data_IF_238825648049
#
_entry.id   IF_238825648049
#
_cell.length_a   1.000
_cell.length_b   1.000
_cell.length_c   1.000
_cell.angle_alpha   90.00
_cell.angle_beta   90.00
_cell.angle_gamma   90.00
#
_symmetry.space_group_name_H-M   'P 1'
#
loop_
_entity.id
_entity.type
_entity.pdbx_description
1 polymer ?
#
# COMPACT_ATOMS: atom_id res chain seq x y z
N UNK A 1 6.93 -1.57 -17.54
CA UNK A 1 5.75 -1.02 -18.27
C UNK A 1 6.34 0.77 -18.10
N UNK A 2 6.59 1.22 -17.58
CA UNK A 2 6.73 2.62 -17.53
C UNK A 2 8.57 3.45 -17.83
N UNK A 3 9.17 2.69 -18.78
CA UNK A 3 10.42 3.30 -18.98
C UNK A 3 10.50 4.99 -19.72
N UNK A 4 11.17 5.36 -19.89
CA UNK A 4 11.55 6.90 -20.37
C UNK A 4 11.39 6.79 -21.76
N UNK A 5 11.51 5.95 -22.58
CA UNK A 5 11.62 5.92 -24.10
C UNK A 5 10.55 4.86 -24.72
N UNK A 6 10.20 4.13 -24.22
CA UNK A 6 9.05 2.92 -24.75
C UNK A 6 8.15 2.63 -23.75
N UNK A 7 7.34 3.18 -22.71
CA UNK A 7 6.29 3.22 -22.12
C UNK A 7 5.12 3.04 -22.69
N UNK A 8 4.37 1.67 -22.30
CA UNK A 8 2.53 2.37 -22.18
C UNK A 8 1.75 3.85 -22.72
N UNK A 9 2.15 4.60 -21.83
CA UNK A 9 2.35 6.03 -21.48
C UNK A 9 2.67 6.60 -22.69
N UNK A 10 4.12 6.50 -23.22
CA UNK A 10 4.77 7.69 -24.30
C UNK A 10 3.96 6.61 -25.52
N UNK A 11 3.90 5.59 -25.81
CA UNK A 11 2.94 4.87 -27.15
C UNK A 11 1.69 5.73 -27.08
N UNK A 12 0.92 5.17 -25.73
CA UNK A 12 -0.28 6.20 -25.85
C UNK A 12 -0.51 7.99 -26.34
N UNK A 13 0.31 8.69 -25.50
CA UNK A 13 0.80 9.45 -25.73
C UNK A 13 1.01 10.02 -27.53
N UNK A 14 1.71 9.46 -28.12
CA UNK A 14 2.27 9.21 -29.70
C UNK A 14 1.30 9.12 -29.99
N UNK A 15 1.02 7.48 -30.25
CA UNK A 15 -0.05 7.27 -31.38
C UNK A 15 -1.64 7.14 -31.14
N UNK A 16 -2.15 7.92 -30.13
CA UNK A 16 -2.83 8.27 -30.13
C UNK A 16 -3.21 10.00 -29.81
N UNK A 17 -2.48 10.57 -29.37
CA UNK A 17 -2.13 12.24 -29.31
C UNK A 17 -3.53 12.32 -28.52
N UNK A 18 -2.75 12.10 -27.30
CA UNK A 18 -3.17 12.59 -26.06
C UNK A 18 -2.24 13.30 -24.88
N UNK A 19 -1.84 14.41 -25.55
CA UNK A 19 -0.73 15.23 -25.03
C UNK A 19 -0.68 15.69 -23.00
N UNK A 20 -1.86 15.59 -23.03
CA UNK A 20 -2.73 15.28 -21.60
C UNK A 20 -2.32 14.45 -20.90
N UNK A 21 -2.24 13.37 -21.24
CA UNK A 21 -2.39 12.16 -20.56
C UNK A 21 -1.43 12.24 -19.32
N UNK A 22 -1.80 11.85 -17.96
CA UNK A 22 -0.95 11.81 -16.91
C UNK A 22 -0.85 10.32 -16.12
N UNK A 23 0.42 9.97 -16.35
CA UNK A 23 1.26 8.92 -15.44
C UNK A 23 0.92 9.01 -13.97
N UNK A 24 -0.11 8.59 -13.13
CA UNK A 24 -0.90 8.33 -11.82
C UNK A 24 0.10 7.31 -11.28
N UNK A 25 1.32 7.07 -10.63
CA UNK A 25 2.22 5.81 -10.29
C UNK A 25 1.49 5.02 -9.18
N UNK A 26 1.90 3.89 -8.81
CA UNK A 26 0.97 3.33 -7.81
C UNK A 26 1.63 3.14 -6.59
N UNK A 27 1.22 3.86 -5.32
CA UNK A 27 1.97 4.20 -4.24
C UNK A 27 2.35 2.61 -3.91
N UNK A 28 1.68 1.64 -3.48
CA UNK A 28 2.21 0.61 -3.20
C UNK A 28 3.17 -0.02 -3.72
N UNK A 29 3.33 0.04 -5.14
CA UNK A 29 4.54 -0.60 -6.01
C UNK A 29 5.61 0.20 -5.78
N UNK A 30 5.50 1.68 -6.06
CA UNK A 30 6.08 2.85 -5.75
C UNK A 30 7.16 2.69 -4.80
N UNK A 31 6.48 2.56 -3.72
CA UNK A 31 7.07 2.19 -1.80
C UNK A 31 7.71 0.57 -1.89
N UNK A 32 7.35 -0.22 -3.07
CA UNK A 32 7.78 -1.66 -2.91
C UNK A 32 9.12 -1.32 -3.51
N UNK A 33 9.34 -0.90 -4.83
CA UNK A 33 10.40 -0.73 -5.60
C UNK A 33 11.36 0.02 -4.84
N UNK A 34 11.29 0.88 -4.02
CA UNK A 34 11.96 1.90 -3.37
C UNK A 34 12.62 0.92 -2.14
N UNK A 35 11.98 0.29 -1.34
CA UNK A 35 12.47 -0.63 -0.06
C UNK A 35 13.53 -1.49 -0.97
N UNK A 36 13.24 -2.17 -2.50
CA UNK A 36 13.81 -3.38 -2.79
C UNK A 36 15.32 -2.96 -3.28
N UNK A 37 15.03 -1.54 -3.76
CA UNK A 37 16.27 -1.15 -4.23
C UNK A 37 17.42 -0.23 -3.38
N UNK A 38 16.97 -0.27 -2.28
CA UNK A 38 17.65 0.56 -1.07
C UNK A 38 18.24 -0.80 -0.61
N UNK A 39 17.01 -2.00 -0.21
CA UNK A 39 18.00 -3.13 0.06
C UNK A 39 19.06 -3.51 -0.65
N UNK A 40 18.66 -3.66 -2.36
CA UNK A 40 19.77 -4.25 -2.79
C UNK A 40 21.26 -3.89 -2.82
N UNK A 41 21.42 -2.65 -2.77
CA UNK A 41 22.58 -1.42 -2.78
C UNK A 41 22.79 -1.53 -1.12
N UNK A 42 22.61 -1.45 -0.06
CA UNK A 42 22.82 -1.25 1.12
C UNK A 42 22.80 -2.53 2.27
N UNK A 43 21.96 -3.68 1.68
CA UNK A 43 21.98 -4.61 3.00
C UNK A 43 22.81 -5.74 2.11
N UNK A 44 23.15 -6.52 3.02
CA UNK A 44 24.50 -8.13 2.95
C UNK A 44 23.38 -8.88 2.18
N UNK A 45 23.60 -9.49 1.07
CA UNK A 45 22.66 -10.25 0.20
C UNK A 45 22.57 -11.98 1.45
N UNK A 46 22.97 -12.12 2.47
CA UNK A 46 23.08 -13.00 3.68
C UNK A 46 21.50 -12.79 4.09
N UNK A 47 21.55 -11.39 4.22
CA UNK A 47 20.23 -11.10 5.15
C UNK A 47 19.20 -11.67 4.26
N UNK A 48 19.34 -11.46 2.84
CA UNK A 48 17.70 -11.95 2.49
C UNK A 48 17.83 -13.23 2.58
N UNK A 49 19.08 -14.16 2.52
CA UNK A 49 19.07 -15.43 2.13
C UNK A 49 18.53 -15.94 3.43
N UNK A 50 19.26 -15.53 4.45
CA UNK A 50 18.85 -16.12 5.91
C UNK A 50 17.05 -16.03 6.37
N UNK A 51 16.36 -14.96 6.15
CA UNK A 51 14.98 -15.13 6.07
C UNK A 51 14.37 -15.97 5.13
N UNK A 52 14.73 -16.20 4.07
CA UNK A 52 13.87 -17.13 2.57
C UNK A 52 14.64 -19.04 3.40
N UNK A 53 15.79 -18.84 3.56
CA UNK A 53 16.31 -19.67 3.96
C UNK A 53 15.37 -20.87 5.17
N UNK A 54 15.40 -19.97 6.27
CA UNK A 54 13.97 -20.43 7.44
C UNK A 54 13.28 -20.50 6.74
N UNK A 55 12.84 -19.65 6.02
CA UNK A 55 11.20 -20.40 5.73
C UNK A 55 11.32 -21.37 4.82
N UNK A 56 12.56 -21.94 3.50
CA UNK A 56 12.29 -22.53 3.05
C UNK A 56 12.54 -24.31 3.65
N UNK A 57 13.15 -23.67 5.18
CA UNK A 57 13.48 -24.88 6.03
C UNK A 57 11.83 -25.85 6.24
N UNK A 58 11.05 -25.07 7.02
CA UNK A 58 9.61 -25.42 7.25
C UNK A 58 8.83 -26.00 5.93
N UNK A 59 8.77 -25.12 5.02
CA UNK A 59 8.09 -25.78 3.95
C UNK A 59 8.42 -26.83 3.36
N UNK A 60 9.04 -27.16 3.47
CA UNK A 60 9.83 -28.76 2.48
C UNK A 60 9.41 -29.86 3.40
N UNK A 61 9.23 -29.40 4.73
CA UNK A 61 8.94 -30.48 5.44
C UNK A 61 7.82 -30.57 6.98
N UNK A 62 7.19 -31.32 6.80
CA UNK A 62 6.40 -31.78 7.86
C UNK A 62 7.26 -32.06 9.24
N UNK A 63 7.87 -32.77 8.45
CA UNK A 63 8.54 -33.63 10.38
C UNK A 63 9.08 -32.52 10.91
N UNK A 64 9.77 -31.26 10.32
CA UNK A 64 10.90 -30.27 10.69
C UNK A 64 10.01 -29.14 10.95
N UNK A 65 8.74 -29.20 10.72
CA UNK A 65 7.27 -28.58 11.76
C UNK A 65 7.36 -28.86 12.51
N UNK A 66 7.25 -30.04 13.28
CA UNK A 66 6.95 -30.95 13.71
C UNK A 66 7.91 -31.07 15.15
N UNK A 67 9.19 -31.12 14.74
CA UNK A 67 10.42 -30.97 15.61
C UNK A 67 10.33 -29.79 16.33
N UNK A 68 10.22 -28.66 15.47
CA UNK A 68 10.45 -27.47 16.14
C UNK A 68 9.24 -27.06 17.01
N UNK A 69 7.92 -27.10 16.84
CA UNK A 69 7.05 -27.03 17.52
C UNK A 69 6.85 -27.31 18.56
N UNK A 70 7.45 -28.92 18.95
CA UNK A 70 7.93 -29.75 20.02
C UNK A 70 8.83 -29.01 21.09
N UNK A 71 9.91 -28.56 20.32
CA UNK A 71 10.85 -27.68 20.90
C UNK A 71 10.32 -26.36 21.31
N UNK A 72 9.82 -25.80 20.49
CA UNK A 72 9.27 -24.20 20.67
C UNK A 72 8.05 -24.85 22.40
N UNK A 73 7.06 -25.00 22.20
CA UNK A 73 6.60 -25.95 23.49
C UNK A 73 7.05 -26.04 24.53
N UNK A 74 8.06 -26.78 24.32
CA UNK A 74 8.85 -27.15 25.77
C UNK A 74 9.63 -25.87 26.01
N UNK A 75 10.03 -24.94 25.43
CA UNK A 75 10.50 -23.63 25.81
C UNK A 75 10.02 -22.63 26.34
N UNK A 76 8.35 -23.02 25.44
CA UNK A 76 7.30 -21.68 26.17
C UNK A 76 6.49 -21.89 26.63
N UNK A 77 6.37 -23.02 27.42
CA UNK A 77 5.18 -23.40 28.02
C UNK A 77 4.28 -23.74 27.80
N UNK A 78 4.12 -24.34 26.23
CA UNK A 78 3.07 -25.02 25.30
C UNK A 78 2.57 -24.41 24.51
N UNK A 79 2.96 -22.97 24.58
CA UNK A 79 2.25 -21.92 23.41
C UNK A 79 2.77 -22.11 21.84
N UNK A 80 2.51 -21.72 21.06
CA UNK A 80 2.30 -22.44 19.44
C UNK A 80 3.59 -21.77 19.11
N UNK A 81 3.90 -22.07 17.86
CA UNK A 81 4.97 -20.70 17.56
C UNK A 81 4.20 -19.94 16.05
N UNK A 82 5.13 -19.01 15.87
CA UNK A 82 4.55 -18.77 14.78
C UNK A 82 4.70 -18.84 13.21
N UNK A 83 4.32 -19.11 12.47
CA UNK A 83 4.21 -20.22 11.11
C UNK A 83 5.37 -18.21 10.10
N UNK A 84 7.04 -18.85 9.93
CA UNK A 84 7.34 -17.91 9.52
C UNK A 84 6.38 -17.94 8.27
N UNK A 85 6.67 -16.97 7.54
CA UNK A 85 5.87 -16.59 6.05
C UNK A 85 7.08 -16.88 5.06
N UNK A 86 6.47 -16.98 4.11
CA UNK A 86 7.52 -16.65 2.51
C UNK A 86 7.01 -15.57 2.17
N UNK A 87 8.51 -15.15 1.68
CA UNK A 87 8.59 -13.96 1.38
C UNK A 87 8.92 -14.46 -0.48
N UNK A 88 8.11 -13.03 -0.67
CA UNK A 88 7.84 -12.89 -2.33
C UNK A 88 9.07 -12.09 -2.90
N UNK A 89 9.90 -13.03 -3.96
CA UNK A 89 11.02 -12.30 -4.65
C UNK A 89 10.45 -10.41 -5.26
N UNK A 90 9.84 -10.58 -5.94
CA UNK A 90 8.88 -9.17 -6.08
C UNK A 90 8.83 -8.46 -5.03
N UNK A 91 8.16 -8.83 -4.02
CA UNK A 91 7.89 -7.78 -2.77
C UNK A 91 8.53 -8.11 -1.70
N UNK A 92 9.34 -7.27 -1.41
CA UNK A 92 10.04 -6.98 0.04
C UNK A 92 8.86 -6.29 1.04
N UNK A 93 7.89 -6.03 1.01
CA UNK A 93 6.89 -5.86 2.00
C UNK A 93 6.46 -7.03 2.46
N UNK A 94 6.59 -8.88 1.91
CA UNK A 94 6.57 -9.48 2.63
C UNK A 94 7.67 -10.12 3.36
N UNK A 95 8.75 -9.48 3.54
CA UNK A 95 9.57 -9.67 4.21
C UNK A 95 9.41 -8.96 5.83
N UNK A 96 8.88 -7.79 6.15
CA UNK A 96 8.31 -7.17 7.38
C UNK A 96 7.57 -8.48 8.28
N UNK A 97 6.70 -9.18 7.75
CA UNK A 97 6.12 -10.41 8.38
C UNK A 97 7.23 -11.04 8.91
N UNK A 98 7.75 -11.52 8.11
CA UNK A 98 8.90 -12.76 7.93
C UNK A 98 10.12 -12.53 9.22
N UNK A 99 10.33 -11.12 9.22
CA UNK A 99 11.15 -10.76 9.90
C UNK A 99 10.86 -10.82 11.67
N UNK A 100 9.69 -10.03 11.27
CA UNK A 100 8.88 -10.02 13.02
C UNK A 100 8.88 -11.39 13.39
N UNK A 101 8.27 -12.48 12.61
CA UNK A 101 8.54 -13.54 13.14
C UNK A 101 9.55 -14.45 13.44
N UNK A 102 10.33 -14.10 12.72
CA UNK A 102 11.64 -14.82 13.14
C UNK A 102 12.40 -14.27 14.06
N UNK A 103 12.10 -12.37 14.21
CA UNK A 103 13.22 -12.07 15.54
C UNK A 103 11.78 -12.39 16.74
N UNK A 104 10.74 -12.33 16.81
CA UNK A 104 10.11 -12.62 18.22
C UNK A 104 10.37 -14.44 18.04
N UNK A 105 10.93 -15.04 17.45
CA UNK A 105 11.61 -16.65 17.94
C UNK A 105 12.67 -16.50 17.48
N UNK A 106 13.66 -16.14 17.60
CA UNK A 106 14.92 -16.02 17.41
C UNK A 106 16.07 -16.96 18.41
N UNK A 107 15.45 -17.11 19.85
CA UNK A 107 16.30 -18.15 20.15
C UNK A 107 16.06 -19.45 20.21
N UNK A 108 14.58 -19.85 20.65
CA UNK A 108 13.87 -20.77 19.36
C UNK A 108 14.66 -21.23 18.48
N UNK A 109 14.53 -21.12 17.19
CA UNK A 109 14.52 -21.19 16.02
C UNK A 109 16.66 -20.86 16.18
N UNK A 110 17.36 -20.47 16.60
CA UNK A 110 18.80 -20.74 17.13
C UNK A 110 18.81 -22.02 17.35
N UNK A 111 18.29 -21.98 18.75
CA UNK A 111 18.58 -23.70 19.47
C UNK A 111 17.95 -24.87 18.36
N UNK A 112 17.02 -25.04 17.43
CA UNK A 112 16.35 -25.65 16.52
C UNK A 112 17.11 -25.67 15.67
N UNK A 113 18.09 -24.75 14.91
CA UNK A 113 19.00 -24.90 13.81
C UNK A 113 20.32 -25.88 14.92
N UNK A 114 20.86 -25.44 16.10
CA UNK A 114 21.92 -25.90 16.56
C UNK A 114 21.26 -27.63 17.01
N UNK A 115 20.77 -28.11 16.84
CA UNK A 115 19.81 -29.60 17.03
C UNK A 115 19.71 -30.13 15.77
N UNK A 116 19.64 -29.54 14.49
CA UNK A 116 19.27 -30.10 13.51
C UNK A 116 20.79 -29.82 12.59
N UNK A 117 21.18 -29.61 12.89
CA UNK A 117 23.15 -29.16 12.01
C UNK A 117 23.81 -30.27 12.32
N UNK A 118 24.12 -31.30 12.96
CA UNK A 118 24.60 -32.44 12.56
C UNK A 118 24.09 -33.35 11.49
N UNK A 119 22.47 -32.81 11.31
CA UNK A 119 22.08 -34.10 10.08
C UNK A 119 21.62 -33.33 8.93
N UNK A 120 22.04 -31.91 8.46
CA UNK A 120 21.93 -31.28 7.59
C UNK A 120 22.57 -30.01 7.29
N UNK A 121 23.39 -29.72 6.47
CA UNK A 121 24.53 -28.82 5.77
C UNK A 121 23.38 -27.37 6.10
N UNK A 122 22.75 -27.66 5.28
CA UNK A 122 21.67 -25.83 5.60
C UNK A 122 21.49 -25.75 7.12
N UNK A 123 20.92 -26.78 7.77
CA UNK A 123 20.83 -26.14 9.42
C UNK A 123 21.95 -25.74 9.93
N UNK A 124 23.28 -26.42 9.13
CA UNK A 124 24.38 -25.80 9.78
C UNK A 124 24.91 -24.31 9.81
N UNK A 125 24.48 -23.94 8.56
CA UNK A 125 24.61 -22.71 7.86
C UNK A 125 23.72 -21.97 8.89
N UNK A 126 22.51 -22.17 8.69
CA UNK A 126 21.31 -21.34 9.05
C UNK A 126 21.74 -21.30 10.50
N UNK A 127 22.54 -22.38 11.42
CA UNK A 127 22.89 -22.17 13.16
C UNK A 127 23.58 -20.90 12.81
N UNK A 128 25.36 -21.15 12.20
CA UNK A 128 26.01 -19.92 12.00
C UNK A 128 25.54 -18.19 11.82
N UNK A 129 24.21 -18.87 11.03
CA UNK A 129 24.12 -17.56 10.40
C UNK A 129 23.23 -16.33 11.71
N UNK A 130 22.28 -17.77 12.88
CA UNK A 130 21.61 -17.03 13.86
C UNK A 130 22.28 -16.68 14.90
N UNK A 131 24.06 -17.49 14.71
CA UNK A 131 24.91 -17.46 15.71
C UNK A 131 25.74 -15.85 15.32
N UNK A 132 25.46 -15.15 14.27
CA UNK A 132 26.15 -14.25 13.95
C UNK A 132 25.28 -13.13 14.72
N UNK A 133 25.47 -12.20 15.45
CA UNK A 133 24.50 -10.50 16.38
C UNK A 133 24.42 -9.65 15.09
N UNK A 134 25.35 -9.31 14.27
CA UNK A 134 25.20 -8.46 13.35
C UNK A 134 24.58 -9.34 12.43
N UNK A 135 23.59 -10.56 12.05
CA UNK A 135 22.53 -10.45 11.40
C UNK A 135 21.26 -10.27 12.11
N UNK A 136 21.66 -10.28 13.54
CA UNK A 136 20.07 -9.88 14.26
C UNK A 136 19.90 -8.31 14.29
N UNK A 137 21.40 -7.49 14.49
CA UNK A 137 21.18 -6.19 14.36
C UNK A 137 20.61 -5.44 13.11
N UNK A 138 20.92 -6.06 11.74
CA UNK A 138 20.16 -5.98 10.66
C UNK A 138 18.58 -6.20 10.48
N UNK A 139 18.30 -7.57 11.21
CA UNK A 139 16.69 -7.83 11.01
C UNK A 139 16.12 -6.62 12.29
N UNK A 140 16.60 -6.14 13.15
CA UNK A 140 16.28 -5.40 14.41
C UNK A 140 15.95 -3.78 13.35
N UNK A 141 17.15 -3.76 12.78
CA UNK A 141 16.64 -2.50 11.69
C UNK A 141 15.65 -2.41 10.86
N UNK A 142 15.36 -3.62 10.24
CA UNK A 142 14.55 -4.34 9.24
C UNK A 142 13.14 -3.91 9.69
N UNK A 143 12.79 -4.57 10.92
CA UNK A 143 11.84 -4.54 11.79
C UNK A 143 11.30 -3.29 12.28
N UNK A 144 12.25 -2.56 12.46
CA UNK A 144 11.72 -0.81 12.38
C UNK A 144 11.66 0.29 11.68
N UNK A 145 12.13 -0.01 10.74
CA UNK A 145 11.88 0.89 9.38
C UNK A 145 10.38 0.40 8.35
N UNK A 146 10.56 -0.92 7.71
CA UNK A 146 10.04 -1.58 7.24
C UNK A 146 8.13 -1.76 7.96
N UNK A 147 8.62 -1.61 9.20
CA UNK A 147 6.99 -1.09 9.78
C UNK A 147 6.40 -0.17 9.69
N UNK A 148 7.01 1.42 9.48
CA UNK A 148 6.40 2.33 8.82
C UNK A 148 6.20 2.31 7.48
N UNK A 149 6.73 1.84 6.63
CA UNK A 149 6.27 1.48 5.26
C UNK A 149 5.32 0.67 5.14
N UNK A 150 5.14 -0.58 5.68
CA UNK A 150 4.06 -1.22 6.08
C UNK A 150 2.72 -0.55 6.43
N UNK A 151 2.56 0.56 7.53
CA UNK A 151 1.88 0.95 7.76
C UNK A 151 1.19 2.37 7.06
N UNK A 152 2.08 2.89 6.10
CA UNK A 152 1.81 3.95 4.72
C UNK A 152 0.94 2.75 3.92
N UNK A 153 1.35 2.00 3.74
CA UNK A 153 0.99 0.86 2.53
C UNK A 153 -0.57 0.49 3.04
N UNK A 154 -0.53 0.12 4.03
CA UNK A 154 -1.87 -0.56 4.53
C UNK A 154 -3.14 0.43 4.31
N UNK A 155 -2.92 1.42 4.62
CA UNK A 155 -3.51 2.91 4.36
C UNK A 155 -3.94 2.64 2.53
N UNK A 156 -3.01 2.73 2.19
CA UNK A 156 -3.32 2.84 0.70
C UNK A 156 -4.06 1.32 -0.47
N UNK A 157 -3.61 0.60 0.62
CA UNK A 157 -4.38 -1.16 0.34
C UNK A 157 -6.39 -1.35 0.72
N UNK A 158 -6.84 0.11 1.73
CA UNK A 158 -7.74 -0.57 2.37
C UNK A 158 -8.91 -0.38 1.60
N UNK A 159 -9.87 -0.71 2.24
CA UNK A 159 -11.45 -0.62 1.11
C UNK A 159 -12.42 0.61 1.33
N UNK A 160 -12.09 1.28 2.23
CA UNK A 160 -12.67 2.58 3.09
C UNK A 160 -11.52 3.03 3.09
N UNK A 161 -10.91 4.00 2.39
CA UNK A 161 -9.90 4.69 2.26
C UNK A 161 -10.58 6.52 1.73
N UNK A 162 -10.24 7.40 3.16
CA UNK A 162 -10.52 8.24 2.34
C UNK A 162 -9.44 9.46 1.65
N UNK A 163 -10.08 9.71 0.05
CA UNK A 163 -8.90 9.78 -0.70
C UNK A 163 -8.21 11.33 -1.01
N UNK A 164 -9.01 12.00 0.44
CA UNK A 164 -8.04 13.20 0.33
C UNK A 164 -7.05 13.31 1.49
N UNK A 165 -6.71 12.24 2.23
CA UNK A 165 -6.02 12.21 3.17
C UNK A 165 -4.55 11.00 2.80
N UNK A 166 -4.91 10.51 1.54
CA UNK A 166 -3.44 9.49 1.06
C UNK A 166 -2.50 10.53 0.89
N UNK A 167 -2.10 11.66 0.68
CA UNK A 167 -0.95 12.20 0.13
C UNK A 167 -0.12 12.49 1.48
N UNK A 168 -1.13 12.79 2.69
CA UNK A 168 -0.48 13.30 3.55
C UNK A 168 0.07 12.06 4.73
N UNK A 169 -0.48 10.61 4.29
CA UNK A 169 0.64 9.38 4.47
C UNK A 169 1.49 9.32 3.73
N UNK A 170 1.72 9.55 2.94
CA UNK A 170 3.17 9.52 2.02
C UNK A 170 3.87 10.58 2.76
N UNK A 171 3.66 11.32 2.88
CA UNK A 171 4.48 12.72 3.49
C UNK A 171 4.95 12.11 5.18
N UNK A 172 3.98 11.41 5.66
CA UNK A 172 4.43 11.08 7.02
C UNK A 172 5.60 10.15 7.16
N UNK A 173 5.30 8.99 6.55
CA UNK A 173 6.43 8.17 5.98
C UNK A 173 7.67 8.25 5.53
N UNK A 174 7.53 9.67 4.65
CA UNK A 174 8.61 10.00 4.20
C UNK A 174 9.40 11.14 5.33
N UNK A 175 8.48 11.57 6.15
CA UNK A 175 9.42 12.58 7.59
C UNK A 175 9.53 11.04 8.46
N UNK A 176 9.14 10.33 8.41
CA UNK A 176 9.51 9.36 9.48
C UNK A 176 10.60 8.59 9.33
N UNK A 177 11.26 8.33 7.84
CA UNK A 177 12.13 7.65 7.41
C UNK A 177 13.13 9.35 7.58
N UNK A 178 13.54 10.30 6.95
CA UNK A 178 14.20 11.72 7.22
C UNK A 178 14.63 11.47 8.73
N UNK A 179 13.47 11.59 9.72
CA UNK A 179 14.03 12.26 10.91
C UNK A 179 14.58 11.00 11.85
N UNK A 180 14.85 9.58 10.93
CA UNK A 180 15.73 8.87 11.94
C UNK A 180 17.26 9.41 11.64
N UNK A 181 17.65 9.67 10.33
CA UNK A 181 18.82 10.04 9.75
C UNK A 181 19.45 11.39 9.89
N UNK A 182 18.45 12.20 9.90
CA UNK A 182 19.17 13.90 9.66
C UNK A 182 18.98 14.26 11.15
N UNK A 183 19.61 15.24 10.98
CA UNK A 183 19.81 16.32 12.38
C UNK A 183 19.25 16.87 12.85
N UNK A 184 18.39 17.17 13.82
CA UNK A 184 17.03 17.48 14.37
C UNK A 184 16.95 19.42 13.46
N UNK A 185 16.13 19.58 12.69
CA UNK A 185 15.93 21.02 12.60
C UNK A 185 16.12 20.75 11.06
N UNK A 186 17.15 20.00 10.47
CA UNK A 186 17.55 19.84 9.25
C UNK A 186 16.13 20.36 7.97
N UNK A 187 15.31 19.54 8.34
CA UNK A 187 14.11 20.11 7.40
C UNK A 187 12.75 19.99 8.73
N UNK A 188 11.92 20.99 8.34
CA UNK A 188 10.89 21.39 8.96
C UNK A 188 9.67 21.31 8.34
N UNK A 189 9.16 21.88 6.62
CA UNK A 189 8.26 22.05 6.21
C UNK A 189 8.50 20.43 4.78
N UNK A 190 7.11 20.43 4.50
CA UNK A 190 7.34 18.94 3.34
C UNK A 190 7.69 19.07 2.32
N UNK A 191 7.86 20.72 1.80
CA UNK A 191 8.96 21.01 0.82
C UNK A 191 10.75 20.96 1.18
N UNK A 192 10.89 20.97 2.51
CA UNK A 192 12.15 20.49 2.72
C UNK A 192 12.28 19.15 2.74
N UNK A 193 11.37 18.37 2.96
CA UNK A 193 11.62 16.87 3.21
C UNK A 193 12.00 16.42 1.87
N UNK A 194 10.97 17.11 0.80
CA UNK A 194 10.92 17.23 -0.93
C UNK A 194 12.53 17.11 -1.50
N UNK A 195 12.61 17.84 -1.42
CA UNK A 195 13.60 18.46 -1.81
C UNK A 195 15.24 18.44 -1.02
N UNK A 196 15.15 17.80 0.24
CA UNK A 196 16.62 17.52 1.17
C UNK A 196 17.73 16.76 0.26
N UNK A 197 18.54 16.96 0.56
CA UNK A 197 19.72 16.15 0.13
C UNK A 197 20.49 15.67 1.84
N UNK A 198 19.70 14.71 1.73
CA UNK A 198 19.82 14.02 3.23
C UNK A 198 21.41 13.53 4.00
N UNK A 199 21.91 13.31 2.70
CA UNK A 199 23.67 13.23 2.78
C UNK A 199 24.32 14.11 3.66
N UNK A 200 23.84 15.66 3.06
CA UNK A 200 24.71 16.58 3.69
C UNK A 200 23.98 17.30 5.17
N UNK A 201 23.12 16.40 5.74
CA UNK A 201 22.80 16.35 6.78
C UNK A 201 22.38 15.45 7.57
N UNK A 202 23.28 14.39 7.63
CA UNK A 202 23.10 13.19 8.57
C UNK A 202 23.65 13.45 9.45
N UNK A 203 23.24 12.67 10.89
CA UNK A 203 22.65 13.19 12.18
C UNK A 203 23.97 12.09 12.80
N UNK A 204 25.11 12.54 13.23
CA UNK A 204 26.36 11.50 13.62
C UNK A 204 25.89 10.78 14.44
N UNK A 205 24.68 10.56 15.34
CA UNK A 205 24.10 10.04 16.45
C UNK A 205 22.75 9.47 16.43
N UNK A 206 22.15 9.36 14.40
CA UNK A 206 21.14 8.39 13.93
C UNK A 206 20.82 7.17 14.99
N UNK A 207 19.37 7.54 15.34
CA UNK A 207 18.80 6.69 16.00
C UNK A 207 17.63 5.15 14.68
N UNK A 208 18.31 3.95 15.18
CA UNK A 208 18.36 3.34 13.77
C UNK A 208 17.11 2.35 14.81
N UNK A 209 16.34 2.78 15.29
CA UNK A 209 15.66 1.92 16.17
C UNK A 209 15.81 1.21 17.41
N UNK A 210 15.07 1.54 18.98
CA UNK A 210 15.34 1.04 20.15
C UNK A 210 15.46 -0.38 19.78
N UNK A 211 15.44 -1.60 19.73
CA UNK A 211 15.76 -2.98 19.57
C UNK A 211 17.72 -3.20 18.82
N UNK A 212 17.26 -2.54 17.50
CA UNK A 212 18.64 -2.00 17.61
C UNK A 212 20.03 -1.44 18.09
N UNK A 213 19.50 -0.51 19.19
CA UNK A 213 20.44 0.28 19.95
C UNK A 213 20.47 -0.48 21.18
N UNK A 214 19.64 -1.57 21.74
CA UNK A 214 19.53 -2.63 23.13
C UNK A 214 20.27 -3.36 22.36
N UNK A 215 20.52 -3.91 21.41
CA UNK A 215 20.97 -5.33 20.88
C UNK A 215 22.11 -4.81 20.59
N UNK A 216 22.87 -3.81 20.10
CA UNK A 216 23.90 -3.41 19.52
C UNK A 216 24.96 -3.02 21.26
N UNK A 217 24.45 -1.93 21.68
CA UNK A 217 24.63 -2.16 23.32
C UNK A 217 24.99 -3.36 24.05
N UNK A 218 24.68 -4.31 23.87
CA UNK A 218 24.43 -5.83 24.53
C UNK A 218 25.59 -6.94 23.81
N UNK A 219 25.91 -6.22 22.72
CA UNK A 219 26.47 -7.71 21.89
C UNK A 219 28.05 -7.57 21.99
N UNK A 220 28.62 -8.70 21.84
CA UNK A 220 30.08 -8.57 22.18
C UNK A 220 30.92 -8.90 20.44
N UNK A 221 29.94 -7.84 19.29
CA UNK A 221 30.35 -7.25 18.32
C UNK A 221 31.50 -6.36 18.73
N UNK A 222 32.61 -6.13 17.90
CA UNK A 222 33.81 -4.86 17.81
C UNK A 222 33.30 -3.45 17.29
N UNK A 223 32.98 -2.34 18.59
CA UNK A 223 32.67 -1.13 17.59
C UNK A 223 33.18 -0.91 16.18
N UNK A 224 34.09 -1.27 15.61
CA UNK A 224 33.69 -1.05 14.39
C UNK A 224 32.86 -2.33 13.57
N UNK A 225 32.66 -3.46 14.27
CA UNK A 225 31.59 -3.87 13.34
C UNK A 225 30.58 -3.24 13.51
N UNK A 226 30.23 -2.62 14.79
CA UNK A 226 28.92 -2.06 14.65
C UNK A 226 28.25 -0.60 14.03
N UNK A 227 29.72 -0.25 13.90
CA UNK A 227 29.63 1.19 12.91
C UNK A 227 29.49 0.86 11.75
N UNK A 228 30.31 -0.16 11.26
CA UNK A 228 30.05 -0.53 9.75
C UNK A 228 28.37 -0.93 9.81
N UNK A 229 28.17 -1.86 10.48
CA UNK A 229 26.67 -1.83 10.18
C UNK A 229 25.75 -0.95 10.33
N UNK A 230 25.80 0.06 11.15
CA UNK A 230 25.24 1.24 11.15
C UNK A 230 25.23 2.23 10.58
N UNK A 231 26.31 1.92 9.49
CA UNK A 231 26.62 2.95 8.11
C UNK A 231 25.60 1.96 7.33
N UNK A 232 25.74 0.88 6.68
CA UNK A 232 24.67 0.74 6.01
C UNK A 232 23.17 0.64 6.09
N UNK A 233 23.07 0.59 7.27
CA UNK A 233 22.00 0.61 8.08
C UNK A 233 21.23 2.75 7.41
N UNK A 234 21.94 3.50 8.01
CA UNK A 234 21.78 4.71 7.33
C UNK A 234 21.81 5.28 5.90
N UNK A 235 22.82 3.84 4.71
CA UNK A 235 22.71 4.23 3.96
C UNK A 235 21.63 4.02 3.08
N UNK A 236 21.03 2.31 3.69
CA UNK A 236 19.74 1.93 2.87
C UNK A 236 18.57 3.14 3.46
N UNK A 237 18.46 3.66 4.32
CA UNK A 237 17.52 5.19 4.72
C UNK A 237 17.67 5.79 3.87
N UNK A 238 18.91 6.57 3.75
CA UNK A 238 19.04 7.77 2.46
C UNK A 238 18.78 7.32 1.00
N UNK A 239 19.17 5.92 0.72
CA UNK A 239 18.99 5.23 -0.21
C UNK A 239 16.86 5.24 -0.56
N UNK A 240 16.34 4.91 0.64
CA UNK A 240 14.97 4.85 0.83
C UNK A 240 14.26 6.17 0.68
N UNK A 241 14.90 7.07 1.05
CA UNK A 241 14.03 8.50 0.83
C UNK A 241 14.53 9.08 -0.29
N UNK A 242 15.31 8.70 -1.04
CA UNK A 242 16.09 9.28 -2.49
C UNK A 242 15.15 8.46 -3.59
N UNK A 243 14.29 7.53 -3.34
CA UNK A 243 13.63 7.12 -3.94
C UNK A 243 12.28 7.25 -4.27
N UNK A 244 11.71 7.23 -2.68
CA UNK A 244 10.48 8.10 -2.34
C UNK A 244 10.15 9.31 -2.99
N UNK A 245 11.19 10.51 -2.75
CA UNK A 245 11.28 11.31 -3.09
C UNK A 245 11.09 11.28 -4.70
N UNK A 246 11.84 10.70 -5.26
CA UNK A 246 11.76 10.97 -7.14
C UNK A 246 10.59 10.11 -7.40
N UNK A 247 9.67 9.07 -6.75
CA UNK A 247 8.42 8.65 -7.04
C UNK A 247 7.66 9.38 -6.32
N UNK A 248 7.34 10.77 -5.82
CA UNK A 248 6.50 11.31 -5.89
C UNK A 248 6.08 12.43 -6.62
N UNK A 249 5.39 12.82 -7.58
CA UNK A 249 4.83 13.48 -8.99
C UNK A 249 5.15 14.99 -8.35
N UNK A 250 5.76 15.45 -9.69
CA UNK A 250 6.14 16.99 -9.36
C UNK A 250 5.46 17.88 -9.18
N UNK A 251 4.01 17.29 -9.81
CA UNK A 251 2.42 18.10 -8.67
C UNK A 251 1.99 18.14 -7.17
N UNK A 252 3.06 17.41 -7.06
CA UNK A 252 2.25 17.10 -5.54
C UNK A 252 1.89 17.92 -4.63
N UNK A 253 3.02 19.41 -4.84
CA UNK A 253 1.96 20.61 -3.64
C UNK A 253 0.93 20.98 -3.84
N UNK A 254 0.35 20.52 -5.12
CA UNK A 254 -1.01 21.14 -5.47
C UNK A 254 -1.82 19.91 -5.61
N UNK A 255 -1.37 18.88 -5.85
CA UNK A 255 -2.40 17.44 -5.03
C UNK A 255 -2.54 17.37 -3.54
N UNK A 256 -1.14 17.79 -2.84
CA UNK A 256 -1.41 17.81 -1.61
C UNK A 256 -2.86 18.55 -0.83
N UNK A 257 -3.56 20.10 -1.86
CA UNK A 257 -4.40 20.37 -1.42
C UNK A 257 -5.72 20.06 -1.54
N UNK A 258 -5.45 18.59 -2.18
CA UNK A 258 -6.89 17.64 -2.30
C UNK A 258 -7.03 17.53 -0.72
N UNK A 259 -6.28 17.63 0.28
CA UNK A 259 -6.38 17.57 2.01
C UNK A 259 -7.32 18.59 2.47
N UNK A 260 -7.16 20.09 1.98
CA UNK A 260 -8.57 20.75 2.17
C UNK A 260 -9.64 20.86 2.19
N UNK A 261 -10.45 19.49 1.15
CA UNK A 261 -11.33 19.34 0.40
C UNK A 261 -11.46 18.29 1.97
N UNK A 262 -10.90 17.70 2.59
CA UNK A 262 -11.39 17.00 3.95
C UNK A 262 -12.84 17.86 4.53
N UNK A 263 -13.99 17.46 5.12
CA UNK A 263 -15.01 17.95 6.06
C UNK A 263 -14.22 18.66 7.37
N UNK A 264 -13.37 18.54 7.71
CA UNK A 264 -12.75 18.95 9.11
C UNK A 264 -12.18 20.35 8.23
N UNK A 265 -11.47 20.35 7.16
CA UNK A 265 -10.51 21.29 6.74
C UNK A 265 -11.35 22.61 5.91
N UNK A 266 -12.50 21.53 5.19
CA UNK A 266 -13.61 22.37 4.20
C UNK A 266 -14.71 23.40 5.63
N UNK A 267 -14.94 22.81 6.93
CA UNK A 267 -15.76 23.69 7.81
C UNK A 267 -14.69 24.84 8.48
N UNK A 268 -13.71 24.84 8.44
CA UNK A 268 -12.58 25.84 9.16
C UNK A 268 -13.37 26.81 9.07
N UNK A 269 -13.76 27.77 10.17
CA UNK A 269 -13.89 29.17 10.00
C UNK A 269 -13.21 29.66 9.25
N UNK A 270 -11.61 29.92 9.46
CA UNK A 270 -10.53 30.60 8.76
C UNK A 270 -10.10 29.72 7.64
N UNK A 271 -10.13 30.19 6.42
CA UNK A 271 -9.79 29.81 5.51
C UNK A 271 -8.81 30.57 4.61
N UNK A 272 -7.07 30.01 3.61
CA UNK A 272 -6.97 30.90 3.17
C UNK A 272 -7.85 30.33 1.61
N UNK A 273 -8.73 31.72 0.99
CA UNK A 273 -8.93 32.22 -0.12
C UNK A 273 -8.32 31.35 -1.21
N UNK A 274 -7.00 31.56 -1.14
CA UNK A 274 -6.41 30.97 -2.65
C UNK A 274 -6.28 29.61 -2.67
N UNK A 275 -6.44 28.90 -1.01
CA UNK A 275 -5.71 27.42 -1.75
C UNK A 275 -6.08 26.42 -2.28
N UNK A 276 -7.10 26.87 -2.80
CA UNK A 276 -7.99 26.10 -4.21
C UNK A 276 -7.60 26.22 -5.69
N UNK A 277 -7.18 28.06 -5.74
CA UNK A 277 -7.16 28.36 -6.94
C UNK A 277 -6.80 27.07 -7.74
N UNK A 278 -4.88 26.87 -7.32
CA UNK A 278 -4.19 25.71 -7.57
C UNK A 278 -5.07 24.67 -8.52
N UNK A 279 -5.41 24.30 -7.06
CA UNK A 279 -5.92 22.80 -7.25
C UNK A 279 -7.27 22.70 -8.67
N UNK A 280 -7.84 24.06 -8.49
CA UNK A 280 -9.29 24.13 -9.62
C UNK A 280 -8.37 24.13 -10.58
N UNK A 281 -7.57 24.83 -11.05
CA UNK A 281 -6.76 25.10 -12.18
C UNK A 281 -6.48 23.71 -12.82
N UNK A 282 -5.52 23.16 -12.03
CA UNK A 282 -4.77 21.86 -12.63
C UNK A 282 -6.09 20.33 -12.72
N UNK A 283 -7.23 20.57 -12.43
CA UNK A 283 -8.29 20.28 -12.60
C UNK A 283 -9.43 20.77 -13.82
N UNK A 284 -8.49 21.97 -14.64
CA UNK A 284 -9.81 21.85 -16.00
C UNK A 284 -10.52 23.13 -15.17
N UNK A 285 -10.66 23.42 -14.64
CA UNK A 285 -11.59 24.46 -13.92
C UNK A 285 -10.96 26.42 -14.46
N UNK A 286 -11.96 26.61 -15.41
CA UNK A 286 -11.57 28.34 -15.11
C UNK A 286 -11.92 29.12 -14.31
N UNK A 287 -11.21 30.66 -14.74
CA UNK A 287 -11.38 31.48 -13.65
C UNK A 287 -13.32 31.65 -13.62
N UNK A 288 -14.27 31.47 -14.30
CA UNK A 288 -15.44 32.08 -13.45
C UNK A 288 -15.29 30.69 -12.79
N UNK A 289 -15.29 29.90 -12.52
CA UNK A 289 -15.75 28.80 -12.16
C UNK A 289 -14.97 28.47 -10.79
N UNK A 290 -13.41 28.73 -10.97
CA UNK A 290 -13.04 29.36 -9.82
C UNK A 290 -13.12 30.39 -8.56
N UNK A 291 -13.24 31.73 -9.19
CA UNK A 291 -14.18 32.46 -8.40
C UNK A 291 -15.41 32.04 -7.47
N UNK A 292 -16.21 31.03 -7.96
CA UNK A 292 -17.59 30.72 -7.78
C UNK A 292 -17.28 29.39 -6.47
N UNK A 293 -16.02 29.06 -7.11
CA UNK A 293 -15.60 27.64 -5.93
C UNK A 293 -15.21 28.72 -4.80
N UNK A 294 -14.50 29.81 -4.76
CA UNK A 294 -13.47 30.26 -3.40
C UNK A 294 -15.04 30.90 -2.58
N UNK A 295 -15.60 31.52 -3.42
CA UNK A 295 -17.07 32.01 -2.64
C UNK A 295 -18.28 30.80 -2.13
N UNK A 296 -18.16 29.46 -2.26
CA UNK A 296 -18.89 28.98 -1.79
C UNK A 296 -18.09 27.91 -0.82
N UNK A 297 -16.53 27.80 -0.93
CA UNK A 297 -15.71 27.29 0.49
C UNK A 297 -15.47 28.12 1.51
N UNK A 298 -15.55 29.63 1.47
CA UNK A 298 -15.92 30.16 2.77
C UNK A 298 -17.59 30.13 3.15
N UNK A 299 -18.65 30.13 2.41
CA UNK A 299 -19.59 30.20 2.99
C UNK A 299 -20.28 28.68 3.47
N UNK A 300 -19.47 27.62 3.14
CA UNK A 300 -20.32 26.29 3.37
C UNK A 300 -20.34 25.71 4.59
N UNK A 301 -19.61 26.67 5.52
CA UNK A 301 -18.88 26.27 6.59
C UNK A 301 -20.64 26.68 7.50
N UNK A 302 -21.74 27.47 7.28
CA UNK A 302 -22.60 28.00 7.82
C UNK A 302 -23.84 27.39 7.48
N UNK A 303 -23.83 26.33 7.36
CA UNK A 303 -24.72 24.52 6.63
C UNK A 303 -24.27 23.54 7.44
N UNK A 304 -24.99 23.38 8.53
CA UNK A 304 -24.68 21.81 9.43
C UNK A 304 -25.14 20.62 8.19
N UNK A 305 -24.06 20.04 8.60
CA UNK A 305 -23.80 18.73 7.57
C UNK A 305 -23.88 17.45 8.30
N UNK A 306 -24.62 16.43 7.90
CA UNK A 306 -24.92 15.25 9.06
C UNK A 306 -23.50 14.36 8.82
N UNK A 307 -23.07 14.68 7.66
CA UNK A 307 -22.71 13.39 7.19
C UNK A 307 -20.76 13.96 7.04
N UNK A 308 -20.42 14.66 7.90
CA UNK A 308 -19.07 15.82 8.29
C UNK A 308 -18.08 14.77 8.73
N UNK A 309 -18.62 13.40 8.87
CA UNK A 309 -17.31 12.32 9.41
C UNK A 309 -17.12 11.42 8.35
N UNK A 310 -17.76 11.81 6.53
CA UNK A 310 -17.23 11.26 5.67
C UNK A 310 -17.03 11.65 4.61
N UNK A 311 -15.81 11.94 4.47
CA UNK A 311 -15.33 12.72 2.84
C UNK A 311 -16.61 12.63 1.92
N UNK A 312 -16.36 11.30 1.52
CA UNK A 312 -17.64 10.67 0.40
C UNK A 312 -19.07 11.18 0.44
N UNK A 313 -19.61 10.83 1.51
CA UNK A 313 -20.83 10.86 1.71
C UNK A 313 -21.36 13.13 2.08
N UNK A 314 -20.43 13.06 2.72
CA UNK A 314 -20.01 14.91 3.26
C UNK A 314 -20.35 15.42 1.82
N UNK A 315 -19.60 15.12 0.47
CA UNK A 315 -19.68 15.92 -0.96
C UNK A 315 -20.63 14.92 -1.55
N UNK A 316 -21.45 13.78 -1.51
CA UNK A 316 -22.76 13.66 -2.07
C UNK A 316 -23.76 14.11 -1.45
N UNK A 317 -23.36 14.91 -0.25
CA UNK A 317 -24.41 15.56 0.75
C UNK A 317 -25.06 17.30 -0.12
N UNK A 318 -23.72 17.70 -0.40
CA UNK A 318 -23.16 18.90 -0.73
C UNK A 318 -23.91 18.70 -2.11
N UNK A 319 -22.81 18.31 -2.94
CA UNK A 319 -23.50 17.58 -4.55
C UNK A 319 -25.22 18.00 -4.26
N UNK A 320 -25.76 17.29 -3.68
CA UNK A 320 -27.17 16.82 -3.67
C UNK A 320 -28.12 18.31 -2.84
N UNK A 321 -27.41 19.28 -2.22
CA UNK A 321 -28.30 19.75 -1.43
C UNK A 321 -28.54 20.79 -2.25
N UNK A 322 -29.86 21.52 -1.52
CA UNK A 322 -30.59 22.42 -2.45
C UNK A 322 -30.69 23.94 -0.95
N UNK A 323 -31.20 25.20 -1.55
CA UNK A 323 -31.60 26.08 -0.29
C UNK A 323 -32.79 25.89 -0.88
N UNK A 324 -33.80 27.34 -0.46
CA UNK A 324 -35.33 27.33 -0.21
C UNK A 324 -35.56 27.43 -1.46
N UNK A 325 -34.74 27.99 -2.58
CA UNK A 325 -35.08 28.45 -4.30
C UNK A 325 -34.99 26.75 -5.00
N UNK A 326 -34.58 25.60 -4.55
CA UNK A 326 -34.14 24.30 -5.45
C UNK A 326 -32.71 24.48 -5.57
N UNK A 327 -32.21 25.42 -5.66
CA UNK A 327 -30.59 25.78 -6.38
C UNK A 327 -29.61 25.22 -5.79
N UNK A 328 -28.50 24.26 -6.25
CA UNK A 328 -27.49 23.94 -5.27
C UNK A 328 -26.76 25.24 -5.52
N UNK A 329 -26.25 26.34 -4.09
CA UNK A 329 -25.43 27.05 -4.00
C UNK A 329 -24.31 26.67 -4.08
N UNK A 330 -23.63 25.51 -3.83
CA UNK A 330 -22.53 25.35 -3.70
C UNK A 330 -21.95 24.30 -4.58
N UNK A 331 -22.76 23.77 -6.23
CA UNK A 331 -22.20 23.03 -7.32
C UNK A 331 -20.82 23.14 -7.46
N UNK A 332 -20.15 23.90 -8.08
CA UNK A 332 -18.93 23.92 -8.82
C UNK A 332 -17.54 23.68 -7.51
N UNK A 333 -17.99 24.28 -6.20
CA UNK A 333 -17.03 23.08 -5.47
C UNK A 333 -17.47 21.96 -5.14
N UNK A 334 -18.81 21.38 -5.21
CA UNK A 334 -18.52 19.93 -5.33
C UNK A 334 -18.29 19.09 -6.03
N UNK A 335 -18.11 19.99 -7.20
CA UNK A 335 -17.58 19.40 -8.54
C UNK A 335 -16.37 19.73 -8.85
N UNK A 336 -15.74 20.09 -8.09
CA UNK A 336 -14.15 20.32 -7.72
C UNK A 336 -13.71 19.37 -6.91
N UNK A 337 -14.87 19.10 -5.53
CA UNK A 337 -14.33 18.04 -4.73
C UNK A 337 -14.60 16.69 -5.50
N UNK A 338 -15.19 16.12 -5.82
CA UNK A 338 -15.53 15.00 -7.02
C UNK A 338 -15.14 15.09 -7.86
N UNK A 339 -13.95 15.61 -8.95
CA UNK A 339 -13.31 15.75 -9.31
C UNK A 339 -11.96 15.24 -9.01
N UNK A 340 -11.60 15.98 -7.70
CA UNK A 340 -10.46 15.82 -6.66
C UNK A 340 -10.55 13.77 -6.31
N UNK A 341 -11.64 13.73 -5.54
CA UNK A 341 -11.84 12.60 -5.33
C UNK A 341 -12.05 11.37 -6.29
N UNK A 342 -11.98 11.76 -7.39
CA UNK A 342 -12.37 10.49 -8.69
C UNK A 342 -10.68 10.58 -9.11
N UNK A 343 -10.01 11.05 -8.73
CA UNK A 343 -8.88 10.86 -9.18
C UNK A 343 -7.68 9.29 -8.56
N UNK A 344 -7.05 8.55 -9.73
CA UNK A 344 -6.86 7.32 -8.57
C UNK A 344 -5.97 7.24 -8.01
N UNK A 345 -6.34 7.48 -6.52
CA UNK A 345 -5.36 8.00 -5.20
C UNK A 345 -4.75 6.27 -5.04
N UNK A 346 -5.24 5.18 -5.28
CA UNK A 346 -4.86 3.77 -4.96
C UNK A 346 -5.41 3.03 -6.36
N UNK A 347 -4.54 1.65 -5.89
CA UNK A 347 -4.74 0.90 -7.25
C UNK A 347 -5.32 -0.33 -6.46
N UNK A 348 -6.00 0.05 -4.92
CA UNK A 348 -6.39 -1.03 -4.16
C UNK A 348 -7.63 -2.01 -5.32
N UNK A 349 -8.06 -1.08 -5.73
CA UNK A 349 -9.45 -1.65 -6.66
C UNK A 349 -8.96 -2.37 -7.83
N UNK A 350 -8.34 -1.51 -8.41
CA UNK A 350 -7.47 -2.54 -9.62
C UNK A 350 -6.89 -3.77 -9.49
N UNK A 351 -6.13 -3.82 -8.61
CA UNK A 351 -5.61 -5.37 -7.65
C UNK A 351 -6.63 -6.07 -7.30
N UNK A 352 -7.80 -5.62 -6.70
CA UNK A 352 -9.03 -6.51 -6.19
C UNK A 352 -9.71 -6.91 -7.36
N UNK A 353 -9.73 -5.99 -8.86
CA UNK A 353 -10.22 -6.83 -9.66
C UNK A 353 -8.91 -7.80 -10.99
N UNK A 354 -8.12 -7.67 -10.67
CA UNK A 354 -6.82 -8.18 -10.93
C UNK A 354 -6.69 -10.00 -9.70
N UNK A 355 -6.84 -9.61 -8.86
CA UNK A 355 -7.75 -11.34 -8.06
C UNK A 355 -8.87 -11.63 -8.42
N UNK A 356 -9.95 -10.80 -8.65
CA UNK A 356 -11.38 -11.70 -9.47
C UNK A 356 -10.64 -12.20 -10.88
N UNK A 357 -10.43 -11.69 -12.02
CA UNK A 357 -9.57 -12.43 -13.07
C UNK A 357 -8.94 -13.62 -12.80
N UNK A 358 -7.90 -13.51 -11.82
CA UNK A 358 -7.11 -14.54 -11.89
C UNK A 358 -8.39 -16.31 -11.21
N UNK A 359 -9.41 -15.66 -10.63
CA UNK A 359 -10.48 -16.41 -9.82
C UNK A 359 -10.72 -17.19 -11.41
N UNK A 360 -11.54 -16.05 -12.38
CA UNK A 360 -12.01 -16.23 -13.60
C UNK A 360 -11.37 -17.21 -14.80
N UNK A 361 -10.28 -16.68 -14.55
CA UNK A 361 -8.66 -17.10 -15.59
C UNK A 361 -8.06 -18.04 -15.06
N UNK A 362 -8.49 -18.69 -14.23
CA UNK A 362 -7.05 -19.78 -13.69
C UNK A 362 -6.71 -21.22 -14.53
N UNK A 363 -5.66 -21.69 -13.81
CA UNK A 363 -4.97 -22.60 -14.49
C UNK A 363 -5.78 -23.52 -15.64
N UNK A 364 -6.76 -24.31 -14.91
CA UNK A 364 -7.82 -25.08 -15.61
C UNK A 364 -8.78 -24.62 -16.57
N UNK A 365 -8.50 -22.84 -16.31
CA UNK A 365 -9.72 -22.21 -17.28
C UNK A 365 -9.24 -21.08 -17.57
N UNK A 366 -7.82 -21.17 -18.56
CA UNK A 366 -6.93 -20.72 -18.99
C UNK A 366 -7.10 -19.75 -20.64
N UNK A 367 -7.86 -20.35 -21.25
CA UNK A 367 -8.60 -20.33 -22.38
C UNK A 367 -9.69 -19.88 -22.91
N UNK A 368 -9.81 -18.32 -22.83
CA UNK A 368 -11.14 -17.65 -23.15
C UNK A 368 -10.55 -16.34 -23.87
N UNK A 369 -11.77 -16.14 -24.26
CA UNK A 369 -11.79 -14.36 -24.88
C UNK A 369 -11.73 -13.56 -24.36
N UNK A 370 -10.77 -12.27 -24.61
CA UNK A 370 -11.50 -11.15 -23.78
C UNK A 370 -12.65 -10.27 -23.55
N UNK A 371 -13.31 -10.57 -24.55
CA UNK A 371 -14.49 -10.50 -24.56
C UNK A 371 -15.89 -11.24 -23.57
N UNK A 372 -15.74 -12.45 -23.58
CA UNK A 372 -16.02 -13.17 -22.55
C UNK A 372 -15.14 -13.08 -20.80
N UNK A 373 -14.23 -13.00 -21.01
CA UNK A 373 -13.53 -12.46 -19.47
C UNK A 373 -14.18 -10.85 -19.32
N UNK A 374 -13.79 -10.15 -19.91
CA UNK A 374 -14.60 -8.85 -19.52
C UNK A 374 -15.72 -8.83 -19.16
N UNK A 375 -16.67 -9.68 -19.49
CA UNK A 375 -17.83 -9.24 -19.57
C UNK A 375 -18.22 -10.48 -17.99
N UNK A 376 -17.89 -11.30 -17.69
CA UNK A 376 -17.78 -12.47 -16.40
C UNK A 376 -17.28 -11.10 -15.45
N UNK A 377 -16.48 -10.62 -15.57
CA UNK A 377 -15.36 -9.19 -14.78
C UNK A 377 -16.67 -8.19 -14.12
N UNK A 378 -16.81 -7.98 -15.39
CA UNK A 378 -17.83 -6.73 -15.22
C UNK A 378 -19.58 -6.81 -14.29
N UNK A 379 -19.74 -8.52 -14.76
CA UNK A 379 -21.00 -8.98 -14.10
C UNK A 379 -20.64 -8.91 -12.34
N UNK A 380 -19.64 -9.77 -12.22
CA UNK A 380 -19.12 -9.99 -10.86
C UNK A 380 -19.23 -8.89 -10.12
N UNK A 381 -18.47 -7.76 -10.46
CA UNK A 381 -18.03 -6.39 -9.69
C UNK A 381 -19.73 -5.47 -9.67
N UNK A 382 -20.46 -5.97 -10.63
CA UNK A 382 -21.97 -4.83 -10.53
C UNK A 382 -22.57 -5.83 -9.78
N UNK A 383 -22.44 -7.74 -9.42
CA UNK A 383 -23.23 -8.00 -8.35
C UNK A 383 -22.69 -7.83 -7.16
N UNK A 384 -21.14 -7.25 -7.12
CA UNK A 384 -20.65 -7.25 -5.48
C UNK A 384 -20.84 -5.58 -5.33
N UNK A 385 -20.87 -4.67 -6.35
CA UNK A 385 -21.74 -3.29 -5.68
C UNK A 385 -23.23 -3.19 -5.29
N UNK A 386 -23.93 -3.82 -5.88
CA UNK A 386 -25.17 -3.94 -5.61
C UNK A 386 -25.39 -4.42 -4.35
N UNK A 387 -24.37 -5.59 -3.58
CA UNK A 387 -24.73 -6.46 -2.59
C UNK A 387 -25.72 -7.46 -3.37
N UNK A 388 -25.17 -8.37 -4.30
CA UNK A 388 -26.27 -9.23 -4.57
C UNK A 388 -25.21 -10.57 -4.97
N UNK A 389 -25.50 -11.54 -4.71
CA UNK A 389 -25.38 -12.92 -5.59
C UNK A 389 -25.65 -13.66 -5.80
N UNK A 390 -25.29 -15.08 -6.58
CA UNK A 390 -26.34 -16.12 -7.09
C UNK A 390 -27.61 -16.19 -6.63
N UNK A 391 -27.88 -16.15 -5.10
CA UNK A 391 -29.41 -16.56 -4.96
C UNK A 391 -30.36 -15.38 -4.73
N UNK A 392 -30.01 -13.83 -4.42
CA UNK A 392 -30.71 -12.70 -4.62
C UNK A 392 -30.74 -12.08 -6.03
N UNK A 393 -29.64 -12.47 -6.96
CA UNK A 393 -30.20 -11.69 -8.49
C UNK A 393 -30.99 -12.34 -9.24
N UNK A 394 -32.07 -11.40 -9.46
CA UNK A 394 -32.85 -11.38 -10.43
C UNK A 394 -32.73 -11.47 -11.78
N UNK A 395 -32.54 -12.51 -12.74
CA UNK A 395 -32.15 -11.92 -14.86
C UNK A 395 -33.32 -11.73 -14.75
N UNK A 396 -33.15 -10.61 -15.84
CA UNK A 396 -33.99 -9.42 -16.38
C UNK A 396 -34.88 -10.93 -17.11
N UNK A 397 -36.13 -10.17 -17.75
CA UNK A 397 -37.43 -11.13 -17.74
C UNK A 397 -36.37 -11.83 -19.72
N UNK A 398 -36.02 -10.49 -20.12
CA UNK A 398 -35.54 -10.84 -21.82
C UNK A 398 -34.38 -12.29 -21.93
N UNK A 399 -33.10 -12.09 -20.80
CA UNK A 399 -32.32 -12.91 -20.66
C UNK A 399 -33.00 -14.09 -20.40
N UNK A 400 -34.47 -14.31 -19.83
CA UNK A 400 -34.57 -15.39 -19.69
C UNK A 400 -35.29 -15.94 -20.57
N UNK A 401 -35.94 -15.29 -21.60
CA UNK A 401 -36.75 -16.14 -23.18
C UNK A 401 -35.08 -16.47 -23.95
N UNK A 402 -34.22 -15.81 -24.04
CA UNK A 402 -33.29 -16.05 -24.49
C UNK A 402 -32.48 -17.43 -24.43
N UNK A 403 -32.45 -17.36 -22.70
CA UNK A 403 -31.88 -18.87 -22.39
C UNK A 403 -32.70 -20.33 -22.75
N UNK A 404 -34.02 -19.92 -22.69
CA UNK A 404 -35.48 -20.84 -22.74
C UNK A 404 -35.23 -21.33 -24.28
N UNK A 405 -34.73 -20.70 -25.11
CA UNK A 405 -34.99 -20.52 -26.06
C UNK A 405 -34.05 -21.92 -26.79
N UNK A 406 -32.96 -22.14 -26.03
CA UNK A 406 -31.90 -22.65 -26.29
C UNK A 406 -31.11 -23.94 -25.47
N UNK A 407 -32.12 -24.27 -24.60
CA UNK A 407 -31.84 -25.24 -23.03
C UNK A 407 -33.56 -25.57 -23.10
N UNK A 408 -33.82 -27.63 -23.71
CA UNK A 408 -35.02 -27.87 -23.55
C UNK A 408 -35.47 -28.93 -22.46
N UNK A 409 -34.36 -28.54 -21.45
CA UNK A 409 -34.68 -29.11 -20.08
C UNK A 409 -33.95 -27.81 -18.64
N UNK A 410 -34.79 -26.82 -18.46
CA UNK A 410 -34.99 -26.59 -17.01
C UNK A 410 -36.41 -26.85 -16.47
N UNK A 411 -36.69 -27.83 -15.54
CA UNK A 411 -37.49 -27.98 -14.57
C UNK A 411 -37.66 -26.74 -13.53
N UNK A 412 -38.90 -26.08 -14.22
CA UNK A 412 -39.43 -25.21 -13.66
C UNK A 412 -40.28 -25.49 -12.34
N UNK A 413 -39.36 -26.07 -10.71
CA UNK A 413 -40.50 -25.84 -9.96
C UNK A 413 -38.97 -24.31 -8.95
N UNK A 414 -39.91 -23.59 -8.57
CA UNK A 414 -39.72 -22.28 -7.99
C UNK A 414 -38.47 -21.21 -8.86
N UNK A 415 -39.07 -19.92 -8.53
CA UNK A 415 -38.77 -18.91 -9.26
C UNK A 415 -37.42 -18.42 -8.98
N UNK A 416 -36.22 -19.36 -9.35
CA UNK A 416 -35.20 -19.27 -8.68
C UNK A 416 -34.31 -19.81 -9.74
N UNK A 417 -33.54 -18.94 -10.86
CA UNK A 417 -32.59 -19.77 -11.22
C UNK A 417 -31.60 -19.20 -10.65
N UNK A 418 -30.80 -20.01 -10.17
CA UNK A 418 -29.10 -20.32 -9.72
C UNK A 418 -28.48 -20.78 -11.06
N UNK A 419 -27.51 -19.92 -11.58
CA UNK A 419 -26.46 -19.85 -12.18
C UNK A 419 -25.55 -20.23 -11.34
N UNK A 420 -24.75 -21.76 -11.11
CA UNK A 420 -23.93 -22.00 -10.52
C UNK A 420 -22.58 -21.03 -11.37
N UNK A 421 -22.62 -19.64 -10.87
CA UNK A 421 -21.28 -18.96 -10.64
C UNK A 421 -20.11 -19.75 -9.84
N UNK A 422 -19.92 -20.95 -10.35
CA UNK A 422 -18.57 -21.63 -9.67
C UNK A 422 -17.58 -20.62 -8.87
N UNK A 423 -17.81 -20.71 -7.40
CA UNK A 423 -16.66 -20.14 -6.36
C UNK A 423 -15.67 -19.86 -6.57
#
# INVERSE_FOLDING_TARGET
MTGRNNSVIEILKREYNLPNLILIRCICHSLQLAVSHASESNLPRNIEFLIRETYNWFSISPKRRDEYKALFQTINCGDEPLKILKVCDTRWLSIEPAVLRILAQWNELKLHFSLAREKCYTAGLLWEMYNDEGNRLYLCFLKSILHDVQIGIKVFEGENIDPVKLLETLMTLLRSVCVRIIIPGAATTDKDFLTIKVEDHLDPVAHLGHLFESHASNSNLSPQAISNIKKRCIDFSVKLVQEIQNRIPSNYEILAKVTLLSPENTLKQIKDPHALVGLARELGFDDQKTDKIVQQWKTIQFIEWETAGDSVKFWAQVLKYKNAAGVNTFRELADLAIAAMSLPHSNAEVERLFSVMNTVKNKLRNRMCSLTLNSIIMIRNQLKIKKKNCHNYVLPPEVLKKIKKNCQTFKTNRNTIYIIITH
#
